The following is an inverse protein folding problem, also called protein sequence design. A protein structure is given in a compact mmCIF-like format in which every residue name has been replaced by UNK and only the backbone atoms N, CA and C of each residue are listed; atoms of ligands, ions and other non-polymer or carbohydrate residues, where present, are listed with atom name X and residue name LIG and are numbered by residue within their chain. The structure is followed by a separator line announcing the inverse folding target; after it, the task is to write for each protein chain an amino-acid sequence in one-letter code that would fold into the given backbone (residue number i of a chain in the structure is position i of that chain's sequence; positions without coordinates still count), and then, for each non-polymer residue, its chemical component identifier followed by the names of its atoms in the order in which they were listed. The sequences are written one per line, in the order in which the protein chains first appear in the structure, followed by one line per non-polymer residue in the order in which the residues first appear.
data_IF_154496385640
#
_entry.id   IF_154496385640
#
_cell.length_a   1.000
_cell.length_b   1.000
_cell.length_c   1.000
_cell.angle_alpha   90.00
_cell.angle_beta   90.00
_cell.angle_gamma   90.00
#
_symmetry.space_group_name_H-M   'P 1'
#
loop_
_entity.id
_entity.type
_entity.pdbx_description
1 polymer ?
#
# COMPACT_ATOMS: atom_id res chain seq x y z
N UNK A 1 33.48 13.70 5.66
CA UNK A 1 32.43 14.61 5.97
C UNK A 1 31.34 14.07 7.11
N UNK A 2 31.11 14.92 8.27
CA UNK A 2 30.41 14.50 9.26
C UNK A 2 29.16 14.81 9.61
N UNK A 3 28.27 13.33 9.68
CA UNK A 3 26.67 13.50 9.99
C UNK A 3 26.17 14.68 10.44
N UNK A 4 26.95 14.92 11.91
CA UNK A 4 26.29 15.98 12.81
C UNK A 4 26.89 17.30 12.01
N UNK A 5 26.97 17.66 10.64
CA UNK A 5 27.23 18.78 10.15
C UNK A 5 26.16 18.80 9.04
N UNK A 6 25.22 17.61 9.12
CA UNK A 6 24.08 17.88 7.95
C UNK A 6 24.65 17.13 6.47
N UNK A 7 25.35 16.18 6.69
CA UNK A 7 25.94 15.74 5.07
C UNK A 7 24.68 15.27 4.46
N UNK A 8 24.73 15.62 3.28
CA UNK A 8 23.82 15.10 2.03
C UNK A 8 24.15 13.87 1.59
N UNK A 9 23.36 13.04 2.17
CA UNK A 9 22.99 11.48 1.14
C UNK A 9 22.73 11.62 0.11
N UNK A 10 23.07 11.46 -0.94
CA UNK A 10 22.42 11.12 -2.47
C UNK A 10 22.56 9.50 -2.81
N UNK A 11 21.68 8.73 -2.56
CA UNK A 11 21.74 7.29 -3.27
C UNK A 11 20.94 7.81 -4.26
N UNK A 12 21.86 6.84 -5.44
CA UNK A 12 21.05 6.93 -6.69
C UNK A 12 21.27 5.56 -7.48
N UNK A 13 19.89 4.87 -7.45
CA UNK A 13 19.36 3.63 -7.57
C UNK A 13 19.51 3.73 -9.36
N UNK A 14 20.65 3.22 -10.00
CA UNK A 14 20.87 2.98 -11.76
C UNK A 14 20.08 1.46 -11.57
N UNK A 15 18.83 1.42 -12.44
CA UNK A 15 18.51 0.37 -13.07
C UNK A 15 19.11 0.39 -14.32
N UNK A 16 19.71 -0.45 -14.46
CA UNK A 16 20.83 -0.47 -15.67
C UNK A 16 19.44 -1.54 -16.79
N UNK A 17 18.90 -0.28 -17.30
CA UNK A 17 18.15 -0.95 -18.86
C UNK A 17 19.31 -0.50 -19.77
N UNK A 18 19.12 -1.58 -21.58
CA UNK A 18 19.38 -0.83 -22.36
C UNK A 18 19.03 0.49 -22.51
N UNK A 19 17.41 1.22 -22.12
CA UNK A 19 17.32 2.19 -22.38
C UNK A 19 16.91 3.05 -21.15
N UNK A 20 17.66 3.61 -19.97
CA UNK A 20 17.28 4.36 -19.05
C UNK A 20 16.12 6.07 -19.12
N UNK A 21 15.27 5.13 -18.94
CA UNK A 21 13.70 5.98 -19.31
C UNK A 21 13.54 7.13 -17.86
N UNK A 22 13.85 6.90 -16.95
CA UNK A 22 14.20 7.17 -15.73
C UNK A 22 15.11 6.94 -14.08
N UNK A 23 15.66 7.84 -13.74
CA UNK A 23 16.49 7.71 -12.38
C UNK A 23 15.45 8.41 -11.00
N UNK A 24 15.86 7.45 -10.28
CA UNK A 24 15.38 7.92 -9.13
C UNK A 24 16.07 8.80 -8.11
N UNK A 25 16.31 9.53 -7.14
CA UNK A 25 17.08 10.01 -6.34
C UNK A 25 16.35 10.09 -5.30
N UNK A 26 17.42 9.68 -3.97
CA UNK A 26 16.68 10.15 -2.60
C UNK A 26 17.82 11.06 -2.05
N UNK A 27 17.65 12.34 -2.19
CA UNK A 27 17.92 13.09 -0.79
C UNK A 27 17.44 13.66 0.46
N UNK A 28 18.68 13.20 1.37
CA UNK A 28 18.73 13.39 2.64
C UNK A 28 19.02 15.60 2.81
N UNK A 29 17.98 15.74 3.37
CA UNK A 29 18.36 17.49 3.42
C UNK A 29 18.24 17.25 4.71
N UNK A 30 19.22 18.32 5.61
CA UNK A 30 19.85 18.65 7.34
C UNK A 30 18.76 19.10 7.64
N UNK A 31 18.16 18.99 8.75
CA UNK A 31 17.29 18.87 9.29
C UNK A 31 15.72 18.35 9.15
N UNK A 32 15.62 17.29 8.07
CA UNK A 32 14.35 16.78 7.83
C UNK A 32 15.09 15.01 8.54
N UNK A 33 14.64 15.16 9.99
CA UNK A 33 14.79 13.48 10.07
C UNK A 33 13.21 12.80 9.23
N UNK A 34 14.34 12.34 8.35
CA UNK A 34 13.65 11.29 7.55
C UNK A 34 14.56 9.98 8.41
N UNK A 35 13.01 9.23 9.66
CA UNK A 35 13.59 8.42 10.29
C UNK A 35 13.76 6.92 8.90
N UNK A 36 14.56 6.83 8.42
CA UNK A 36 14.13 5.70 7.75
C UNK A 36 14.59 4.49 8.77
N UNK A 37 13.36 4.04 9.76
CA UNK A 37 13.74 2.90 10.69
C UNK A 37 14.06 1.60 9.59
N UNK A 38 15.07 1.33 9.45
CA UNK A 38 15.59 0.07 8.41
C UNK A 38 14.86 -1.04 9.27
N UNK A 39 13.66 -1.02 9.25
CA UNK A 39 13.05 -2.68 9.98
C UNK A 39 14.28 -3.69 9.73
N UNK A 40 14.14 -4.27 10.66
CA UNK A 40 15.39 -5.50 10.61
C UNK A 40 14.41 -6.76 10.09
N UNK A 41 13.92 -6.72 9.28
CA UNK A 41 12.80 -7.88 8.76
C UNK A 41 13.28 -9.17 9.17
N UNK A 42 14.69 -9.55 9.18
CA UNK A 42 15.06 -10.68 9.50
C UNK A 42 15.15 -10.94 11.02
N UNK A 43 14.66 -9.64 11.89
CA UNK A 43 14.54 -10.20 13.13
C UNK A 43 13.15 -10.20 13.48
N UNK A 44 12.27 -10.19 13.10
CA UNK A 44 10.85 -9.74 13.03
C UNK A 44 10.05 -11.27 13.36
N UNK A 45 10.60 -12.13 13.04
CA UNK A 45 9.93 -12.89 13.17
C UNK A 45 11.23 -14.36 13.41
N UNK A 46 11.25 -15.34 14.46
CA UNK A 46 11.95 -16.30 14.61
C UNK A 46 12.22 -17.19 13.05
N UNK A 47 13.19 -17.63 12.97
CA UNK A 47 13.07 -18.88 11.50
C UNK A 47 12.79 -19.68 11.63
N UNK A 48 12.07 -20.26 12.03
CA UNK A 48 10.95 -21.55 12.78
C UNK A 48 9.71 -21.18 12.12
N UNK A 49 9.30 -19.48 12.26
CA UNK A 49 7.88 -19.20 11.76
C UNK A 49 7.99 -19.23 10.26
N UNK A 50 9.01 -18.66 9.72
CA UNK A 50 8.92 -18.43 8.69
C UNK A 50 8.90 -19.59 7.28
N UNK A 51 7.66 -19.31 7.01
CA UNK A 51 6.95 -20.37 5.29
C UNK A 51 7.38 -19.85 4.43
N UNK A 52 8.12 -20.60 3.29
CA UNK A 52 7.98 -20.80 1.58
C UNK A 52 7.52 -21.23 1.53
N UNK A 53 6.12 -20.73 0.61
CA UNK A 53 5.19 -21.62 0.15
C UNK A 53 5.09 -21.41 -1.12
N UNK A 54 4.37 -22.74 -2.42
CA UNK A 54 4.61 -22.50 -3.15
C UNK A 54 3.04 -21.67 -3.78
N UNK A 55 2.73 -21.64 -5.05
CA UNK A 55 1.57 -20.64 -5.43
C UNK A 55 -0.14 -21.02 -4.79
N UNK A 56 -0.43 -22.41 -4.38
CA UNK A 56 -1.07 -22.77 -4.00
C UNK A 56 -1.02 -23.02 -2.61
N UNK A 57 -0.40 -23.28 -2.16
CA UNK A 57 0.08 -22.29 -0.65
C UNK A 57 0.05 -21.28 -0.23
N UNK A 58 0.35 -20.39 -0.80
CA UNK A 58 0.09 -18.86 -1.29
C UNK A 58 -1.28 -18.65 -0.94
N UNK A 59 -2.25 -19.07 -1.69
CA UNK A 59 -3.54 -18.44 -2.14
C UNK A 59 -4.44 -19.08 -0.81
N UNK A 60 -3.99 -20.21 0.03
CA UNK A 60 -4.60 -20.91 1.21
C UNK A 60 -4.23 -20.25 2.08
N UNK A 61 -3.05 -19.71 2.36
CA UNK A 61 -2.90 -18.69 3.06
C UNK A 61 -3.04 -17.54 3.33
N UNK A 62 -3.09 -17.06 1.95
CA UNK A 62 -3.68 -15.57 2.11
C UNK A 62 -5.14 -15.53 2.60
N UNK A 63 -6.16 -16.57 2.30
CA UNK A 63 -7.69 -16.46 2.52
C UNK A 63 -7.41 -16.98 3.46
N UNK A 64 -6.64 -17.24 4.20
CA UNK A 64 -6.85 -18.00 5.55
C UNK A 64 -6.55 -16.62 6.97
N UNK A 65 -6.03 -15.43 6.11
CA UNK A 65 -5.82 -14.24 6.68
C UNK A 65 -7.03 -13.37 7.64
N UNK A 66 -6.82 -12.65 8.77
CA UNK A 66 -7.66 -12.09 9.38
C UNK A 66 -8.05 -11.13 8.20
N UNK A 67 -9.56 -10.53 8.21
CA UNK A 67 -10.29 -9.40 7.10
C UNK A 67 -9.79 -7.94 7.39
N UNK A 68 -9.37 -7.75 8.63
CA UNK A 68 -9.11 -6.20 8.51
C UNK A 68 -7.92 -6.23 9.17
N UNK A 69 -7.81 -4.53 9.55
CA UNK A 69 -7.13 -4.15 10.26
C UNK A 69 -7.81 -3.80 11.62
N UNK A 70 -7.21 -3.51 12.64
CA UNK A 70 -7.91 -3.30 13.98
C UNK A 70 -7.13 -2.14 14.51
N UNK A 71 -7.92 -1.89 15.83
CA UNK A 71 -7.12 -0.94 17.11
C UNK A 71 -6.42 -2.15 17.54
N UNK A 72 -5.63 -0.80 18.64
CA UNK A 72 -4.31 -1.47 19.40
C UNK A 72 -4.60 -2.92 20.51
N UNK A 73 -5.53 -2.84 20.58
CA UNK A 73 -6.34 -4.01 21.64
C UNK A 73 -6.67 -5.07 21.10
N UNK A 74 -7.12 -5.12 19.65
CA UNK A 74 -7.97 -6.14 18.71
C UNK A 74 -9.17 -6.09 18.66
N UNK A 75 -10.05 -5.10 20.00
CA UNK A 75 -11.45 -4.94 20.23
C UNK A 75 -12.00 -4.52 18.82
N UNK A 76 -11.94 -3.65 18.19
CA UNK A 76 -12.23 -3.21 17.13
C UNK A 76 -11.57 -3.45 16.05
N UNK A 77 -12.50 -3.54 14.56
CA UNK A 77 -12.04 -4.04 12.97
C UNK A 77 -11.98 -2.40 12.54
N UNK A 78 -11.43 -2.54 11.87
CA UNK A 78 -11.00 -1.58 11.00
C UNK A 78 -10.96 -1.36 9.63
N UNK A 79 -10.08 -0.82 8.54
CA UNK A 79 -9.92 -0.97 7.51
C UNK A 79 -10.04 -2.53 6.59
N UNK A 80 -10.38 -2.78 5.74
CA UNK A 80 -9.77 -4.20 5.08
C UNK A 80 -8.26 -4.43 4.86
N UNK A 81 -7.86 -5.44 5.29
CA UNK A 81 -6.47 -5.60 4.64
C UNK A 81 -6.47 -5.89 3.08
N UNK A 82 -6.67 -4.99 1.93
CA UNK A 82 -7.16 -5.50 0.90
C UNK A 82 -5.98 -5.96 -0.05
N UNK A 83 -4.37 -5.29 0.17
CA UNK A 83 -3.74 -5.48 -0.16
C UNK A 83 -2.67 -6.84 0.07
N UNK A 84 -1.71 -7.19 -1.37
CA UNK A 84 -0.82 -8.49 -0.45
C UNK A 84 0.22 -7.49 -1.60
N UNK A 85 1.67 -7.59 -1.11
CA UNK A 85 2.80 -7.22 -1.79
C UNK A 85 4.30 -8.49 -1.61
N UNK A 86 4.47 -8.60 -2.88
CA UNK A 86 5.14 -9.75 -2.91
C UNK A 86 6.59 -9.01 -3.31
N UNK A 87 7.71 -9.33 -2.68
CA UNK A 87 8.86 -8.63 -3.46
C UNK A 87 9.64 -7.89 -2.16
N UNK A 88 11.33 -7.77 -2.50
CA UNK A 88 12.12 -7.11 -1.61
C UNK A 88 12.26 -5.90 -1.22
N UNK A 89 12.20 -4.82 -0.05
CA UNK A 89 11.90 -4.02 0.55
C UNK A 89 12.29 -2.94 -0.30
N UNK A 90 13.44 -2.96 -1.05
CA UNK A 90 14.12 -2.00 -1.98
C UNK A 90 12.90 -1.90 -3.23
N UNK A 91 12.63 -3.06 -4.03
CA UNK A 91 11.82 -3.10 -5.02
C UNK A 91 10.54 -2.17 -4.67
N UNK A 92 9.85 -2.38 -3.64
CA UNK A 92 8.79 -2.24 -3.04
C UNK A 92 9.16 -0.74 -2.98
N UNK A 93 9.80 -0.31 -2.19
CA UNK A 93 10.17 1.19 -2.27
C UNK A 93 10.45 1.67 -3.52
N UNK A 94 11.13 1.53 -3.79
CA UNK A 94 11.30 1.81 -5.49
C UNK A 94 9.82 2.33 -6.50
N UNK A 95 9.39 0.97 -6.57
CA UNK A 95 8.13 1.04 -7.32
C UNK A 95 7.24 2.15 -6.75
N UNK A 96 7.15 2.38 -5.67
CA UNK A 96 6.31 3.56 -4.74
C UNK A 96 6.56 4.91 -5.29
N UNK A 97 8.14 4.94 -4.68
CA UNK A 97 8.93 6.30 -5.09
C UNK A 97 8.55 6.54 -6.87
N UNK A 98 8.86 5.75 -7.48
CA UNK A 98 8.49 5.93 -9.24
C UNK A 98 6.97 6.65 -9.43
N UNK A 99 6.07 6.30 -8.43
CA UNK A 99 4.84 6.67 -8.78
C UNK A 99 4.38 7.98 -7.79
N UNK A 100 5.44 8.39 -7.25
CA UNK A 100 5.12 10.03 -6.22
C UNK A 100 4.58 9.27 -4.73
N UNK A 101 4.64 8.19 -4.76
CA UNK A 101 4.13 8.42 -3.20
C UNK A 101 5.12 8.44 -2.20
N UNK A 102 4.88 9.15 -1.15
CA UNK A 102 5.48 10.18 -0.12
C UNK A 102 6.26 8.70 1.05
N UNK A 103 6.70 9.14 1.89
CA UNK A 103 6.83 8.35 3.19
C UNK A 103 5.28 9.26 4.46
N UNK A 104 4.69 8.54 4.68
CA UNK A 104 3.38 9.51 5.84
C UNK A 104 4.59 9.45 6.78
N UNK A 105 4.40 10.46 7.68
CA UNK A 105 5.34 10.81 9.29
C UNK A 105 4.29 9.92 10.09
N UNK A 106 5.10 9.18 11.04
CA UNK A 106 4.07 8.92 12.27
C UNK A 106 3.55 9.78 13.47
N UNK A 107 2.17 9.53 13.90
CA UNK A 107 1.45 10.62 14.61
C UNK A 107 2.44 10.98 15.51
N UNK A 108 2.99 11.79 15.62
CA UNK A 108 3.69 12.19 17.18
C UNK A 108 2.96 14.04 17.30
N UNK A 109 2.56 14.06 18.99
CA UNK A 109 1.76 15.41 18.66
C UNK A 109 2.06 16.73 18.64
N UNK A 110 3.62 16.23 17.94
CA UNK A 110 3.77 17.87 17.07
C UNK A 110 3.37 17.86 15.72
N UNK A 111 3.28 16.93 15.16
CA UNK A 111 2.66 16.73 13.72
C UNK A 111 0.80 16.67 13.60
N UNK A 112 0.30 16.38 14.87
CA UNK A 112 -0.97 16.45 15.25
C UNK A 112 -1.51 18.27 14.78
N UNK A 113 -0.65 19.17 15.97
CA UNK A 113 -0.54 20.20 15.77
C UNK A 113 -0.61 21.08 14.62
N UNK A 114 0.76 21.04 13.76
CA UNK A 114 1.22 21.06 12.32
C UNK A 114 -0.14 20.67 11.33
N UNK A 115 -0.60 19.52 11.44
CA UNK A 115 -1.74 19.60 10.37
C UNK A 115 -3.33 20.19 10.49
N UNK A 116 -3.46 20.48 12.45
CA UNK A 116 -4.67 21.19 12.64
C UNK A 116 -4.41 22.79 11.99
N UNK A 117 -3.26 23.51 12.63
CA UNK A 117 -2.97 24.56 11.94
C UNK A 117 -2.56 24.97 10.03
N UNK A 118 -2.25 23.59 9.69
CA UNK A 118 -2.28 23.24 8.04
C UNK A 118 -3.88 23.80 7.52
N UNK A 119 -4.59 22.94 8.21
CA UNK A 119 -6.07 22.75 7.88
C UNK A 119 -6.89 24.59 8.02
N UNK A 120 -6.48 25.13 9.60
CA UNK A 120 -6.75 26.23 9.89
C UNK A 120 -6.82 27.86 8.99
N UNK A 121 -5.21 26.96 8.39
CA UNK A 121 -4.36 28.44 7.63
C UNK A 121 -4.17 28.24 6.28
N UNK A 122 -4.60 26.90 5.64
CA UNK A 122 -4.53 26.98 4.18
C UNK A 122 -3.10 26.70 3.44
N UNK A 123 -2.37 26.29 4.70
CA UNK A 123 -0.67 26.21 4.21
C UNK A 123 -0.60 24.57 3.92
N UNK A 124 0.08 24.19 2.44
CA UNK A 124 0.32 23.07 1.81
C UNK A 124 1.11 21.96 2.86
N UNK A 125 0.39 21.64 4.03
CA UNK A 125 1.57 20.65 4.74
C UNK A 125 1.09 19.18 3.41
N UNK A 126 2.85 19.20 3.80
CA UNK A 126 2.95 17.81 2.40
C UNK A 126 2.90 16.40 3.15
N UNK A 127 3.13 16.60 4.21
CA UNK A 127 2.99 14.88 4.98
C UNK A 127 2.51 15.46 6.55
N UNK A 128 0.95 14.59 6.22
CA UNK A 128 -0.15 14.37 7.05
C UNK A 128 0.32 12.91 7.62
N UNK A 129 0.15 13.26 9.14
CA UNK A 129 0.14 11.87 10.10
C UNK A 129 -0.65 10.99 9.34
N UNK A 130 -0.29 9.75 9.62
CA UNK A 130 -1.32 8.35 9.64
C UNK A 130 -2.02 8.13 11.17
N UNK A 131 -2.81 7.67 11.51
CA UNK A 131 -3.32 7.21 12.81
C UNK A 131 -2.89 5.68 12.41
N UNK A 132 -2.69 5.26 13.75
CA UNK A 132 -1.61 3.98 13.98
C UNK A 132 -2.71 2.74 13.54
N UNK A 133 -2.50 1.57 12.68
CA UNK A 133 -3.55 0.49 12.20
C UNK A 133 -2.88 -0.60 12.71
N UNK A 134 -3.47 -1.39 13.32
CA UNK A 134 -2.83 -3.10 13.84
C UNK A 134 -3.54 -3.92 12.86
N UNK A 135 -2.13 -4.81 12.76
CA UNK A 135 -2.87 -6.31 12.39
C UNK A 135 -2.48 -7.52 13.11
N UNK A 136 -2.97 -8.48 13.17
CA UNK A 136 -2.71 -9.46 14.32
C UNK A 136 -1.98 -8.81 15.48
N UNK A 137 -2.26 -8.18 16.02
CA UNK A 137 -1.71 -7.34 17.20
C UNK A 137 -0.74 -6.11 16.75
N UNK A 138 0.02 -6.15 15.61
CA UNK A 138 1.36 -6.01 15.09
C UNK A 138 0.71 -4.07 14.69
N UNK A 139 1.65 -3.55 15.25
CA UNK A 139 1.94 -1.63 14.27
C UNK A 139 2.03 -2.19 12.86
N UNK A 140 1.77 -1.11 11.90
CA UNK A 140 2.34 -1.39 10.04
C UNK A 140 3.51 -1.12 10.39
N UNK A 141 4.84 -1.38 9.66
CA UNK A 141 5.85 -1.25 9.72
C UNK A 141 6.37 -0.27 8.72
N UNK A 142 5.38 0.17 7.71
CA UNK A 142 5.68 0.75 6.40
C UNK A 142 4.56 1.62 6.13
N UNK A 143 4.66 2.45 6.22
CA UNK A 143 3.61 3.52 5.40
C UNK A 143 3.80 4.54 4.77
N UNK A 144 2.61 4.81 3.55
CA UNK A 144 3.28 5.70 2.06
C UNK A 144 1.59 6.31 2.02
N UNK A 145 1.88 7.71 1.53
CA UNK A 145 0.80 8.59 1.22
C UNK A 145 0.93 8.72 -0.35
N UNK A 146 0.02 9.16 -1.12
CA UNK A 146 0.35 9.64 -2.92
C UNK A 146 -0.83 10.67 -2.24
N UNK A 147 -0.61 11.98 -2.47
CA UNK A 147 -1.81 13.23 -2.79
C UNK A 147 -2.22 12.95 -4.29
N UNK A 148 -3.49 13.14 -4.30
CA UNK A 148 -4.24 13.63 -5.57
C UNK A 148 -4.45 14.55 -5.78
N UNK A 149 -5.87 15.48 -6.33
CA UNK A 149 -6.29 16.76 -6.84
C UNK A 149 -5.18 17.98 -5.61
N UNK A 150 -5.46 17.52 -4.26
CA UNK A 150 -5.77 18.46 -3.40
C UNK A 150 -5.17 17.92 -2.07
N UNK A 151 -5.40 18.76 -1.37
CA UNK A 151 -4.25 18.61 -0.08
C UNK A 151 -5.21 17.19 0.85
N UNK A 152 -6.29 17.49 0.74
CA UNK A 152 -7.38 16.55 1.54
C UNK A 152 -7.70 15.32 0.75
N UNK A 153 -7.38 14.77 -0.52
CA UNK A 153 -7.68 13.25 -1.16
C UNK A 153 -6.35 12.59 -1.17
N UNK A 154 -5.82 12.03 -0.68
CA UNK A 154 -4.75 11.29 -0.76
C UNK A 154 -5.09 9.47 -0.61
N UNK A 155 -3.97 8.89 -1.10
CA UNK A 155 -4.28 7.45 -0.85
C UNK A 155 -2.83 7.16 0.18
N UNK A 156 -3.73 6.35 1.30
CA UNK A 156 -3.29 5.67 2.09
C UNK A 156 -2.74 4.39 2.30
N UNK A 157 -1.35 4.14 1.98
CA UNK A 157 -0.74 2.56 2.51
C UNK A 157 0.04 2.29 3.61
N UNK A 158 -0.76 1.39 4.34
CA UNK A 158 0.07 0.69 4.91
C UNK A 158 0.24 -0.75 4.81
N UNK A 159 1.60 -1.78 4.92
CA UNK A 159 2.07 -2.69 4.62
C UNK A 159 2.48 -3.20 6.15
N UNK A 160 2.37 -4.35 6.16
CA UNK A 160 2.89 -5.42 7.56
C UNK A 160 3.75 -6.09 6.87
N UNK A 161 4.69 -6.43 7.33
CA UNK A 161 5.40 -8.10 7.04
C UNK A 161 5.16 -8.89 7.33
N UNK A 162 4.76 -10.09 6.63
CA UNK A 162 4.05 -11.55 7.32
C UNK A 162 5.44 -12.77 7.46
N UNK A 163 5.23 -13.80 7.99
CA UNK A 163 6.09 -14.71 8.22
C UNK A 163 6.80 -15.69 6.96
N UNK A 164 5.72 -15.22 6.11
CA UNK A 164 5.50 -15.87 4.93
C UNK A 164 6.49 -15.50 3.64
N UNK A 165 6.66 -16.43 3.01
CA UNK A 165 7.68 -16.30 2.15
C UNK A 165 6.99 -17.21 0.44
N UNK A 166 7.47 -16.45 -0.76
CA UNK A 166 6.67 -17.11 -1.58
C UNK A 166 7.65 -17.01 -2.83
N UNK A 167 8.63 -18.49 -3.11
CA UNK A 167 9.58 -18.24 -3.94
C UNK A 167 11.13 -17.47 -3.14
N UNK A 168 11.03 -17.91 -2.23
CA UNK A 168 12.06 -16.77 -0.79
C UNK A 168 12.00 -15.37 -1.11
N UNK A 169 11.20 -14.47 -1.71
CA UNK A 169 10.75 -13.35 -1.65
C UNK A 169 9.48 -12.94 -0.50
N UNK A 170 9.45 -11.59 0.25
CA UNK A 170 8.89 -11.73 1.43
C UNK A 170 7.35 -10.96 1.00
N UNK A 171 6.49 -11.61 1.71
CA UNK A 171 5.14 -11.09 1.42
C UNK A 171 4.69 -10.15 2.51
N UNK A 172 4.28 -9.55 2.33
CA UNK A 172 3.59 -8.17 2.92
C UNK A 172 2.11 -8.28 2.94
N UNK A 173 1.23 -7.89 3.74
CA UNK A 173 0.09 -7.56 4.18
C UNK A 173 0.18 -6.25 3.73
N UNK A 174 -0.83 -5.50 2.85
CA UNK A 174 -1.45 -4.47 2.74
C UNK A 174 -3.02 -4.13 3.11
N UNK A 175 -2.76 -2.56 3.36
CA UNK A 175 -3.81 -1.79 3.63
C UNK A 175 -3.88 -0.41 2.71
N UNK A 176 -4.71 0.06 2.15
CA UNK A 176 -5.20 1.24 1.66
C UNK A 176 -6.02 1.65 1.48
N UNK A 177 -6.44 2.82 1.45
CA UNK A 177 -7.72 3.59 1.82
C UNK A 177 -7.29 4.90 1.20
N UNK A 178 -8.37 5.88 0.37
CA UNK A 178 -8.43 6.90 -0.25
C UNK A 178 -9.25 7.87 0.98
N UNK A 179 -8.68 9.16 1.14
CA UNK A 179 -9.39 9.80 1.70
C UNK A 179 -10.10 11.18 0.27
N UNK A 180 -11.66 11.56 1.14
CA UNK A 180 -12.50 11.94 0.52
C UNK A 180 -12.61 13.41 0.96
N UNK A 181 -11.93 13.74 2.48
CA UNK A 181 -12.10 15.18 2.65
C UNK A 181 -12.07 15.05 4.43
N UNK A 182 -12.67 16.00 4.94
CA UNK A 182 -12.17 15.83 6.33
C UNK A 182 -13.77 16.33 7.26
N UNK A 183 -13.81 15.17 7.93
CA UNK A 183 -14.73 15.61 8.92
C UNK A 183 -14.91 15.59 10.55
N UNK A 184 -15.65 16.06 11.64
CA UNK A 184 -15.61 16.05 12.69
C UNK A 184 -15.77 14.78 13.13
N UNK A 185 -15.68 14.29 14.32
CA UNK A 185 -16.11 12.70 14.68
C UNK A 185 -15.76 12.56 16.42
N UNK A 186 -16.90 12.21 17.25
CA UNK A 186 -16.33 11.43 18.58
C UNK A 186 -15.35 10.71 18.90
N UNK A 187 -15.01 9.86 17.58
CA UNK A 187 -14.37 8.24 17.31
C UNK A 187 -12.88 8.61 17.71
N UNK A 188 -12.41 9.78 17.73
CA UNK A 188 -11.10 9.68 17.77
C UNK A 188 -10.83 11.53 18.22
N UNK A 189 -9.31 11.47 19.12
CA UNK A 189 -9.07 12.96 19.47
C UNK A 189 -7.53 13.11 18.95
N UNK A 190 -7.55 14.09 17.85
CA UNK A 190 -8.66 15.43 18.34
C UNK A 190 -9.75 15.40 17.25
N UNK A 191 -11.00 15.41 17.40
CA UNK A 191 -12.13 15.36 17.03
C UNK A 191 -12.53 15.76 15.56
N UNK A 192 -11.18 15.13 14.72
CA UNK A 192 -11.41 15.74 13.51
C UNK A 192 -10.63 14.74 12.53
N UNK A 193 -11.09 13.83 11.83
CA UNK A 193 -10.72 12.90 10.94
C UNK A 193 -10.65 13.31 9.74
N UNK A 194 -10.26 12.09 8.84
CA UNK A 194 -10.35 12.14 7.06
C UNK A 194 -11.56 10.90 7.15
N UNK A 195 -12.25 11.66 5.89
CA UNK A 195 -13.70 10.41 5.62
C UNK A 195 -12.81 9.59 4.01
N UNK A 196 -12.87 8.29 4.88
CA UNK A 196 -12.74 7.85 3.35
C UNK A 196 -14.08 7.46 2.21
N UNK A 197 -13.05 7.20 0.80
CA UNK A 197 -14.12 6.82 0.17
C UNK A 197 -14.70 5.62 0.48
N UNK A 198 -16.37 5.35 0.11
CA UNK A 198 -17.00 4.35 0.81
C UNK A 198 -16.42 3.41 0.05
N UNK A 199 -15.95 3.41 -1.64
CA UNK A 199 -15.17 2.63 -2.70
C UNK A 199 -14.29 2.39 -2.20
N UNK A 200 -13.86 1.06 -1.24
CA UNK A 200 -12.67 1.23 -1.02
C UNK A 200 -11.73 0.05 -2.15
N UNK A 201 -12.51 -0.38 -2.64
CA UNK A 201 -11.61 -1.18 -3.87
C UNK A 201 -11.30 -0.36 -5.24
N UNK A 202 -11.21 1.17 -5.01
CA UNK A 202 -10.92 1.90 -6.00
C UNK A 202 -9.60 2.50 -5.72
N UNK A 203 -8.99 2.50 -4.54
CA UNK A 203 -8.04 3.09 -3.87
C UNK A 203 -6.85 1.14 -4.02
N UNK A 204 -7.51 0.26 -4.14
CA UNK A 204 -6.68 -1.04 -4.38
C UNK A 204 -6.64 -1.21 -5.60
N UNK A 205 -7.19 -0.57 -6.78
CA UNK A 205 -7.05 -0.62 -8.03
C UNK A 205 -6.43 0.60 -8.59
N UNK A 206 -6.37 1.68 -7.86
CA UNK A 206 -4.91 2.90 -7.93
C UNK A 206 -3.74 2.24 -7.64
N UNK A 207 -3.83 1.49 -6.54
CA UNK A 207 -2.13 0.98 -6.22
C UNK A 207 -2.13 0.12 -7.04
N UNK A 208 -2.79 -1.14 -7.94
CA UNK A 208 -2.39 -2.17 -8.79
C UNK A 208 -1.68 -1.38 -10.16
N UNK A 209 -2.81 0.08 -10.89
CA UNK A 209 -2.23 0.83 -12.23
C UNK A 209 -1.03 1.62 -11.43
N UNK A 210 -0.61 2.13 -10.46
CA UNK A 210 0.68 2.81 -10.16
C UNK A 210 1.72 1.69 -10.27
N UNK A 211 1.43 0.61 -9.77
CA UNK A 211 2.63 -0.32 -10.02
C UNK A 211 2.88 -0.92 -10.99
N UNK A 212 2.00 -1.37 -12.15
CA UNK A 212 1.54 -1.45 -13.25
C UNK A 212 3.29 -0.45 -14.21
N UNK A 213 2.40 1.08 -14.10
CA UNK A 213 3.35 2.14 -14.62
C UNK A 213 4.33 2.06 -13.82
N UNK A 214 4.40 1.97 -12.87
CA UNK A 214 6.47 1.58 -12.16
C UNK A 214 6.88 1.03 -13.05
N UNK A 215 6.29 -0.29 -13.96
CA UNK A 215 7.47 -1.03 -14.27
C UNK A 215 7.94 -2.25 -13.56
N UNK A 216 7.19 -2.36 -12.78
CA UNK A 216 8.07 -3.19 -11.46
C UNK A 216 7.17 -4.16 -11.16
N UNK A 217 5.91 -4.55 -11.71
CA UNK A 217 4.78 -5.57 -11.47
C UNK A 217 5.17 -6.54 -12.92
N UNK A 218 5.54 -7.72 -11.69
CA UNK A 218 5.73 -8.67 -12.32
C UNK A 218 4.46 -9.81 -13.07
N UNK A 219 3.87 -10.13 -11.74
CA UNK A 219 2.41 -10.44 -11.42
C UNK A 219 1.09 -10.24 -11.13
N UNK A 220 -0.04 -10.08 -11.54
CA UNK A 220 -1.28 -9.54 -10.33
C UNK A 220 -2.15 -10.62 -10.52
N UNK A 221 -2.86 -10.83 -8.85
CA UNK A 221 -4.26 -11.91 -9.12
C UNK A 221 -5.13 -11.45 -7.80
N UNK A 222 -5.94 -12.24 -7.43
CA UNK A 222 -6.97 -12.03 -6.75
C UNK A 222 -7.06 -12.82 -5.45
N UNK A 223 -7.08 -12.76 -4.42
CA UNK A 223 -7.79 -13.48 -3.42
C UNK A 223 -8.92 -13.52 -2.58
N UNK A 224 -9.85 -14.03 -2.08
CA UNK A 224 -10.68 -14.16 -0.72
C UNK A 224 -10.20 -13.42 0.38
N UNK A 225 -10.86 -13.45 1.12
CA UNK A 225 -10.37 -12.98 2.23
C UNK A 225 -10.79 -11.87 3.23
N UNK A 226 -11.38 -10.91 2.43
CA UNK A 226 -11.80 -9.64 3.07
C UNK A 226 -13.33 -9.41 3.07
N UNK A 227 -13.74 -10.34 2.56
CA UNK A 227 -15.21 -10.57 2.71
C UNK A 227 -16.47 -9.36 2.41
N UNK A 228 -17.05 -9.69 1.40
CA UNK A 228 -18.28 -8.86 0.17
C UNK A 228 -18.70 -8.20 1.47
N UNK A 229 -18.65 -6.56 1.24
CA UNK A 229 -19.45 -5.72 1.67
C UNK A 229 -20.49 -4.88 0.90
N UNK A 230 -21.86 -4.78 0.89
CA UNK A 230 -22.70 -3.99 -0.35
C UNK A 230 -22.58 -2.91 0.05
N UNK A 231 -23.17 -1.88 -0.87
CA UNK A 231 -23.52 -0.43 -1.10
C UNK A 231 -24.36 -0.37 0.34
N UNK A 232 -25.60 -1.34 -0.29
CA UNK A 232 -27.10 -1.20 0.31
C UNK A 232 -26.83 -1.57 2.06
N UNK A 233 -25.66 -2.27 2.11
CA UNK A 233 -25.37 -2.70 3.20
C UNK A 233 -23.14 -2.60 3.86
N UNK A 234 -23.20 -1.30 4.02
CA UNK A 234 -21.99 -1.23 4.29
C UNK A 234 -21.28 -1.63 5.69
N UNK A 235 -19.97 -2.16 5.72
CA UNK A 235 -19.20 -1.87 6.92
C UNK A 235 -18.83 -0.38 7.38
N UNK A 236 -18.42 -0.63 8.57
CA UNK A 236 -17.82 0.60 9.43
C UNK A 236 -16.34 0.15 9.95
N UNK A 237 -15.75 1.34 9.34
CA UNK A 237 -14.39 1.47 9.93
C UNK A 237 -14.03 1.71 11.36
N UNK A 238 -13.00 1.79 11.93
CA UNK A 238 -12.54 2.27 13.49
C UNK A 238 -13.21 4.13 13.63
N UNK A 239 -13.34 4.64 12.71
CA UNK A 239 -13.73 6.10 12.59
C UNK A 239 -15.22 6.26 12.57
N UNK A 240 -15.79 4.98 12.42
CA UNK A 240 -17.30 4.78 11.70
C UNK A 240 -17.67 5.48 10.51
N UNK A 241 -16.95 5.46 9.33
CA UNK A 241 -17.00 5.64 8.46
C UNK A 241 -17.29 4.45 7.38
N UNK A 242 -18.40 4.39 6.86
CA UNK A 242 -18.76 3.41 5.85
C UNK A 242 -18.04 3.01 4.91
N UNK A 243 -18.17 1.67 4.80
CA UNK A 243 -17.13 1.40 3.33
C UNK A 243 -17.96 0.30 2.77
N UNK A 244 -17.72 -0.39 1.71
CA UNK A 244 -18.27 -2.00 0.59
C UNK A 244 -17.09 -1.84 0.09
N UNK A 245 -17.33 -3.37 -0.49
CA UNK A 245 -16.00 -3.88 -1.28
C UNK A 245 -16.75 -5.52 -1.89
N UNK A 246 -15.92 -5.65 -2.74
CA UNK A 246 -16.24 -7.21 -3.32
C UNK A 246 -15.55 -8.31 -2.50
N UNK A 247 -14.59 -8.35 -1.92
CA UNK A 247 -14.40 -9.03 -0.92
C UNK A 247 -13.12 -9.50 -0.69
N UNK A 248 -12.55 -9.37 -2.04
CA UNK A 248 -10.57 -9.09 -2.34
C UNK A 248 -9.61 -8.74 -1.91
N UNK A 249 -8.73 -9.43 -1.83
CA UNK A 249 -7.20 -8.57 -1.26
C UNK A 249 -6.40 -9.00 -3.28
N UNK A 250 -5.83 -7.87 -3.61
CA UNK A 250 -5.19 -7.72 -4.92
C UNK A 250 -3.68 -8.36 -4.55
N UNK A 251 -3.20 -9.53 -5.33
CA UNK A 251 -1.78 -10.29 -5.07
C UNK A 251 -0.41 -9.82 -6.00
N UNK A 252 0.31 -8.63 -5.49
CA UNK A 252 0.33 -8.10 -6.62
C UNK A 252 2.48 -8.65 -6.28
N UNK A 253 3.16 -9.40 -7.03
CA UNK A 253 4.70 -10.01 -7.20
C UNK A 253 5.23 -9.01 -8.36
N UNK A 254 6.01 -8.17 -7.21
CA UNK A 254 7.14 -7.59 -8.03
C UNK A 254 8.41 -8.51 -8.62
N UNK A 255 9.13 -7.30 -9.35
CA UNK A 255 10.55 -7.83 -9.74
C UNK A 255 11.14 -6.67 -9.79
N UNK A 256 12.43 -6.72 -9.69
CA UNK A 256 13.67 -6.07 -9.66
C UNK A 256 13.52 -4.92 -10.91
N UNK A 257 13.92 -6.18 -12.28
CA UNK A 257 13.71 -5.55 -13.51
C UNK A 257 12.62 -4.71 -14.31
N UNK A 258 12.67 -4.23 -15.48
CA UNK A 258 11.72 -3.58 -16.00
C UNK A 258 11.02 -4.38 -16.67
N UNK A 259 9.67 -4.32 -15.78
CA UNK A 259 8.57 -5.27 -16.91
C UNK A 259 7.51 -4.52 -17.82
N UNK A 260 7.94 -4.97 -18.71
CA UNK A 260 7.00 -3.91 -19.62
C UNK A 260 5.25 -4.45 -20.24
N UNK A 261 4.53 -3.82 -20.66
CA UNK A 261 3.20 -3.93 -19.80
C UNK A 261 2.51 -5.26 -20.56
N UNK A 262 2.95 -6.04 -22.52
CA UNK A 262 2.52 -7.11 -22.52
C UNK A 262 3.49 -8.34 -21.91
N UNK A 263 4.27 -8.30 -20.77
CA UNK A 263 4.86 -9.10 -19.97
C UNK A 263 4.19 -9.16 -18.77
N UNK A 264 3.48 -8.49 -17.95
CA UNK A 264 2.63 -8.64 -17.35
C UNK A 264 1.80 -9.74 -17.06
N UNK A 265 2.10 -10.88 -15.75
CA UNK A 265 1.30 -12.15 -16.26
C UNK A 265 0.03 -11.73 -15.03
N UNK A 266 -1.28 -12.52 -15.28
CA UNK A 266 -2.47 -12.77 -14.30
C UNK A 266 -1.78 -14.30 -13.62
N UNK A 267 -2.06 -14.84 -12.02
CA UNK A 267 -1.98 -15.56 -11.72
C UNK A 267 -3.82 -16.34 -11.81
N UNK A 268 -3.61 -17.27 -11.94
CA UNK A 268 -4.72 -18.09 -12.36
C UNK A 268 -5.73 -18.23 -11.50
N UNK A 269 -5.95 -17.38 -10.49
CA UNK A 269 -6.86 -17.06 -9.53
C UNK A 269 -8.18 -16.45 -9.72
N UNK A 270 -9.32 -16.74 -8.83
CA UNK A 270 -10.57 -15.61 -9.11
C UNK A 270 -10.53 -14.57 -8.81
N UNK A 271 -10.82 -13.93 -10.13
CA UNK A 271 -10.68 -12.16 -9.84
C UNK A 271 -12.03 -11.99 -10.04
N UNK A 272 -12.17 -10.19 -9.35
CA UNK A 272 -13.62 -9.33 -9.34
C UNK A 272 -13.72 -9.81 -10.80
N UNK A 273 -15.58 -9.32 -10.62
CA UNK A 273 -15.76 -9.24 -12.66
C UNK A 273 -15.54 -7.66 -12.83
N UNK A 274 -15.14 -6.84 -11.99
CA UNK A 274 -14.42 -5.59 -12.43
C UNK A 274 -13.27 -5.23 -12.73
N UNK A 275 -12.40 -7.09 -12.64
CA UNK A 275 -11.41 -7.12 -13.37
C UNK A 275 -10.97 -8.03 -14.14
N UNK A 276 -11.27 -7.81 -15.16
CA UNK A 276 -10.81 -8.65 -16.03
C UNK A 276 -9.86 -8.15 -17.41
N UNK A 277 -8.85 -9.30 -17.09
CA UNK A 277 -8.09 -8.98 -17.93
C UNK A 277 -7.94 -9.70 -19.39
N UNK A 278 -8.50 -8.94 -20.53
CA UNK A 278 -8.75 -8.65 -21.77
C UNK A 278 -8.04 -10.45 -22.40
N UNK A 279 -8.33 -11.46 -22.43
CA UNK A 279 -7.65 -12.70 -23.38
C UNK A 279 -8.60 -12.66 -24.65
N UNK A 280 -7.52 -11.56 -25.49
CA UNK A 280 -7.85 -11.69 -26.66
C UNK A 280 -8.00 -13.16 -27.60
N UNK A 281 -9.06 -13.53 -27.57
CA UNK A 281 -9.29 -15.23 -28.56
C UNK A 281 -8.66 -15.28 -29.53
N UNK A 282 -7.56 -13.87 -30.25
CA UNK A 282 -6.95 -14.05 -31.45
C UNK A 282 -5.48 -14.29 -31.23
N UNK A 283 -5.05 -15.20 -31.48
CA UNK A 283 -3.26 -15.64 -31.62
C UNK A 283 -2.25 -14.79 -32.55
N UNK A 284 -2.57 -13.60 -32.37
CA UNK A 284 -2.12 -12.47 -33.53
C UNK A 284 -1.87 -11.16 -32.78
N UNK A 285 -2.37 -11.15 -31.76
CA UNK A 285 -2.41 -9.59 -30.98
C UNK A 285 -2.00 -10.27 -29.42
N UNK A 286 -1.49 -9.71 -29.23
CA UNK A 286 -0.37 -9.14 -27.47
C UNK A 286 -1.75 -9.48 -26.74
N UNK A 287 -1.76 -9.99 -25.73
CA UNK A 287 -2.38 -9.57 -24.32
C UNK A 287 -2.28 -7.79 -23.86
N UNK A 288 -3.68 -7.36 -23.86
CA UNK A 288 -3.90 -5.98 -23.40
C UNK A 288 -4.47 -5.95 -22.66
N UNK A 289 -4.35 -5.16 -21.16
CA UNK A 289 -4.60 -5.02 -20.15
C UNK A 289 -5.58 -4.20 -20.42
N UNK A 290 -7.24 -4.54 -20.15
CA UNK A 290 -8.37 -3.32 -20.50
C UNK A 290 -8.76 -3.19 -18.89
N UNK A 291 -8.52 -1.89 -18.36
CA UNK A 291 -8.69 -1.30 -16.95
C UNK A 291 -10.45 -0.47 -17.48
N UNK A 292 -11.78 -1.30 -17.43
CA UNK A 292 -12.93 -0.53 -17.37
C UNK A 292 -13.57 -0.15 -16.32
N UNK A 293 -13.03 1.06 -15.73
CA UNK A 293 -14.12 1.75 -14.95
C UNK A 293 -15.66 1.66 -15.43
N UNK A 294 -16.00 1.61 -13.83
CA UNK A 294 -17.62 1.78 -14.00
C UNK A 294 -17.73 3.24 -14.23
#
# INVERSE_FOLDING_TARGET
TNLDEGEKVVQIDLIAAEQIKFFTFFVQIPGMRVDYRMVDFDSLYPKEEIVDVDEEGLREALEALPCCTSNEDGSRFGDPANLVIIGDFKTITAAFARRGWLPAEETYSTAVWKTVKSFLFGSRYRYSPVSPLFYEGRRHDFARQKPRHNIHERNHLRLWYSPLRFQGQPVFIGQVSRDIGVRFTSEAWPPVTHKIDPDIDEARYAVIEDLIYSQMLAKVGFVKGVGRARPSEPRTNLTGDPYFTDGFRAVMILDQGPIALDQLKSLNWEAPKSFQVGASTDSSAGCGLVLECP
#
